data_IF_632502092514
#
_entry.id   IF_632502092514
#
_cell.length_a   1.000
_cell.length_b   1.000
_cell.length_c   1.000
_cell.angle_alpha   90.00
_cell.angle_beta   90.00
_cell.angle_gamma   90.00
#
_symmetry.space_group_name_H-M   'P 1'
#
loop_
_entity.id
_entity.type
_entity.pdbx_description
1 polymer ?
#
# COMPACT_ATOMS: atom_id res chain seq x y z
N UNK A 1 -39.54 12.99 -29.92
CA UNK A 1 -38.07 12.18 -29.25
C UNK A 1 -37.19 13.32 -29.71
N UNK A 2 -37.07 14.33 -28.48
CA UNK A 2 -35.72 15.19 -28.89
C UNK A 2 -35.32 15.52 -27.33
N UNK A 3 -35.87 14.89 -26.19
CA UNK A 3 -35.49 15.34 -24.53
C UNK A 3 -33.98 14.17 -24.30
N UNK A 4 -34.10 13.29 -25.21
CA UNK A 4 -32.98 12.00 -25.07
C UNK A 4 -31.76 12.72 -25.13
N UNK A 5 -31.39 13.03 -26.72
CA UNK A 5 -29.96 13.54 -26.89
C UNK A 5 -29.77 14.33 -26.17
N UNK A 6 -30.03 15.76 -25.42
CA UNK A 6 -29.94 16.70 -24.92
C UNK A 6 -29.37 16.27 -23.14
N UNK A 7 -29.88 15.38 -23.07
CA UNK A 7 -29.69 14.83 -21.73
C UNK A 7 -28.87 13.79 -21.86
N UNK A 8 -28.22 12.92 -22.98
CA UNK A 8 -26.95 12.08 -23.12
C UNK A 8 -25.99 13.16 -23.11
N UNK A 9 -25.97 14.11 -24.01
CA UNK A 9 -24.80 14.74 -24.36
C UNK A 9 -24.69 15.70 -23.18
N UNK A 10 -25.35 16.45 -21.95
CA UNK A 10 -24.90 16.50 -21.08
C UNK A 10 -24.58 15.91 -20.02
N UNK A 11 -24.77 14.30 -19.65
CA UNK A 11 -24.04 13.40 -19.15
C UNK A 11 -22.72 13.66 -19.86
N UNK A 12 -22.35 13.38 -21.18
CA UNK A 12 -20.71 13.39 -21.65
C UNK A 12 -20.01 14.72 -21.46
N UNK A 13 -20.30 15.74 -21.35
CA UNK A 13 -19.98 16.93 -21.18
C UNK A 13 -19.96 16.89 -19.67
N UNK A 14 -20.50 16.58 -18.51
CA UNK A 14 -20.13 16.29 -17.12
C UNK A 14 -18.69 15.47 -16.99
N UNK A 15 -19.11 14.32 -17.67
CA UNK A 15 -17.61 13.05 -17.86
C UNK A 15 -16.18 13.65 -18.16
N UNK A 16 -16.60 14.80 -18.70
CA UNK A 16 -15.35 15.38 -19.76
C UNK A 16 -14.73 16.59 -18.77
N UNK A 17 -15.56 16.96 -17.42
CA UNK A 17 -14.94 17.59 -16.74
C UNK A 17 -14.24 17.11 -15.87
N UNK A 18 -13.83 16.17 -15.60
CA UNK A 18 -12.93 15.30 -14.85
C UNK A 18 -12.03 14.69 -15.27
N UNK A 19 -10.56 15.93 -15.73
CA UNK A 19 -9.15 15.41 -15.58
C UNK A 19 -8.44 16.88 -15.66
N UNK A 20 -8.61 17.18 -14.45
CA UNK A 20 -7.50 18.32 -14.54
C UNK A 20 -6.67 17.19 -13.44
N UNK A 21 -6.02 16.20 -13.91
CA UNK A 21 -5.43 15.74 -12.70
C UNK A 21 -3.93 16.13 -14.03
N UNK A 22 -3.37 16.90 -13.64
CA UNK A 22 -1.62 17.15 -13.82
C UNK A 22 -1.09 15.97 -14.03
N UNK A 23 -1.23 14.88 -14.49
CA UNK A 23 0.02 13.51 -14.32
C UNK A 23 1.49 14.09 -13.91
N UNK A 24 1.33 13.64 -12.85
CA UNK A 24 2.91 13.55 -12.06
C UNK A 24 3.06 12.17 -12.18
N UNK A 25 4.84 11.47 -11.86
CA UNK A 25 5.41 10.57 -11.93
C UNK A 25 5.00 10.23 -10.59
N UNK A 26 4.06 9.38 -10.08
CA UNK A 26 4.30 8.47 -9.18
C UNK A 26 4.76 6.77 -9.01
N UNK A 27 5.28 6.53 -7.88
CA UNK A 27 5.52 5.19 -8.14
C UNK A 27 4.88 4.74 -6.60
N UNK A 28 4.56 4.02 -6.34
CA UNK A 28 4.15 2.63 -5.09
C UNK A 28 4.57 1.68 -4.81
N UNK A 29 4.70 1.15 -3.70
CA UNK A 29 5.48 -0.16 -2.83
C UNK A 29 4.74 -0.12 -2.01
N UNK A 30 4.58 -1.41 -1.52
CA UNK A 30 3.84 -2.12 -0.40
C UNK A 30 4.06 -3.39 -0.01
N UNK A 31 3.75 -3.38 1.51
CA UNK A 31 4.14 -4.46 2.16
C UNK A 31 2.96 -4.33 3.28
N UNK A 32 3.15 -5.63 4.24
CA UNK A 32 2.04 -5.42 5.31
C UNK A 32 2.05 -3.90 6.30
N UNK A 33 3.46 -3.56 6.76
CA UNK A 33 3.33 -2.83 7.71
C UNK A 33 3.60 -1.14 6.84
N UNK A 34 3.97 -1.05 5.33
CA UNK A 34 4.45 -0.29 4.75
C UNK A 34 3.98 -0.17 3.83
N UNK A 35 3.49 1.32 3.17
CA UNK A 35 3.35 1.81 2.08
C UNK A 35 4.27 2.93 1.73
N UNK A 36 5.23 3.27 0.70
CA UNK A 36 6.19 3.63 0.36
C UNK A 36 5.92 4.64 -1.21
N UNK A 37 5.44 5.68 -1.36
CA UNK A 37 5.21 6.27 -2.21
C UNK A 37 6.61 7.56 -2.77
N UNK A 38 6.93 7.26 -4.18
CA UNK A 38 8.04 7.86 -4.79
C UNK A 38 6.99 9.03 -5.40
N UNK A 39 7.68 10.16 -5.57
CA UNK A 39 6.79 11.40 -6.27
C UNK A 39 8.23 12.17 -7.02
N UNK A 40 7.85 11.96 -8.38
CA UNK A 40 9.01 12.82 -8.86
C UNK A 40 8.20 14.30 -8.96
N UNK A 41 9.55 15.60 -8.64
CA UNK A 41 8.48 16.30 -8.73
C UNK A 41 8.48 17.62 -9.62
N UNK A 42 8.15 17.20 -10.35
CA UNK A 42 7.56 17.85 -11.85
C UNK A 42 6.67 17.54 -12.44
N UNK A 43 5.85 18.18 -12.92
CA UNK A 43 4.34 17.97 -13.80
C UNK A 43 4.64 17.24 -15.35
N UNK A 44 3.75 16.98 -15.71
CA UNK A 44 4.36 15.91 -17.31
C UNK A 44 4.21 16.91 -18.22
N UNK A 45 3.56 18.35 -18.00
CA UNK A 45 4.09 19.33 -18.78
C UNK A 45 5.67 19.91 -18.75
N UNK A 46 6.33 19.82 -18.01
CA UNK A 46 7.33 20.24 -17.46
C UNK A 46 8.01 21.79 -17.05
N UNK A 47 6.60 21.82 -17.36
CA UNK A 47 6.52 23.76 -16.75
C UNK A 47 6.86 24.01 -15.48
N UNK A 48 5.69 23.10 -14.69
CA UNK A 48 5.83 23.29 -12.63
C UNK A 48 7.02 22.46 -12.14
N UNK A 49 7.54 23.05 -11.05
CA UNK A 49 8.22 22.35 -10.52
C UNK A 49 7.39 22.20 -8.84
N UNK A 50 7.07 21.16 -8.25
CA UNK A 50 6.22 20.68 -7.43
C UNK A 50 7.07 21.19 -5.87
N UNK A 51 6.72 21.77 -5.03
CA UNK A 51 7.58 22.25 -3.89
C UNK A 51 6.85 20.97 -2.64
N UNK A 52 7.70 20.35 -1.88
CA UNK A 52 7.17 19.08 -0.86
C UNK A 52 6.08 20.13 -0.41
N UNK A 53 5.83 20.94 0.26
CA UNK A 53 4.97 21.24 1.03
C UNK A 53 3.75 21.47 0.12
N UNK A 54 3.61 20.99 -0.87
CA UNK A 54 2.38 21.60 -1.89
C UNK A 54 1.91 20.11 -2.02
N UNK A 55 2.69 19.03 -1.03
CA UNK A 55 2.40 17.59 -1.19
C UNK A 55 1.90 17.04 -0.05
N UNK A 56 0.83 16.40 0.20
CA UNK A 56 0.63 15.60 1.14
C UNK A 56 -0.03 14.24 1.11
N UNK A 57 0.07 13.04 1.96
CA UNK A 57 -0.42 11.66 2.17
C UNK A 57 -1.91 12.02 2.52
N UNK A 58 -2.75 11.11 1.87
CA UNK A 58 -4.13 10.88 2.63
C UNK A 58 -4.56 12.13 3.94
N UNK A 59 -4.39 11.84 5.34
CA UNK A 59 -4.87 12.71 6.33
C UNK A 59 -3.84 14.33 6.53
N UNK A 60 -3.12 14.54 5.48
CA UNK A 60 -1.93 15.73 5.67
C UNK A 60 -0.93 14.89 6.07
N UNK A 61 -0.36 13.99 5.83
CA UNK A 61 0.97 13.52 6.10
C UNK A 61 2.08 14.16 5.01
N UNK A 62 3.24 14.65 5.78
CA UNK A 62 4.01 15.04 4.72
C UNK A 62 5.49 14.09 3.76
N UNK A 63 6.11 14.57 3.15
CA UNK A 63 7.14 13.90 2.37
C UNK A 63 8.41 13.73 3.97
N UNK A 64 8.58 12.10 4.00
CA UNK A 64 9.26 11.93 5.22
C UNK A 64 10.49 11.76 4.49
N UNK A 65 10.92 12.00 3.55
CA UNK A 65 12.25 12.31 2.58
C UNK A 65 12.18 12.86 1.46
N UNK A 66 13.20 14.16 1.44
CA UNK A 66 12.90 14.93 0.42
C UNK A 66 14.33 15.25 -0.42
N UNK A 67 14.27 14.47 -1.59
CA UNK A 67 15.41 14.61 -2.74
C UNK A 67 15.25 16.02 -3.98
N UNK A 68 16.66 15.97 -4.52
CA UNK A 68 16.44 17.18 -5.41
C UNK A 68 15.13 16.63 -6.90
N UNK A 69 15.33 15.83 -7.12
CA UNK A 69 14.41 14.81 -8.02
C UNK A 69 13.41 14.07 -7.34
N UNK A 70 13.08 13.78 -6.38
CA UNK A 70 12.32 12.74 -6.01
C UNK A 70 12.19 12.82 -4.18
N UNK A 71 10.69 12.88 -3.82
CA UNK A 71 10.12 12.84 -2.49
C UNK A 71 9.65 11.72 -2.59
N UNK A 72 9.91 11.01 -1.08
CA UNK A 72 9.18 9.62 -0.59
C UNK A 72 8.22 10.01 1.06
N UNK A 73 6.96 9.46 0.55
CA UNK A 73 6.86 8.99 1.86
C UNK A 73 6.04 7.71 2.29
N UNK A 74 6.86 7.39 2.76
CA UNK A 74 7.31 6.16 3.69
C UNK A 74 6.22 5.78 5.34
N UNK A 75 4.89 5.55 5.66
CA UNK A 75 4.39 5.34 6.40
C UNK A 75 3.63 3.98 6.76
N UNK A 76 3.55 3.72 7.83
CA UNK A 76 3.06 2.65 8.37
C UNK A 76 1.67 2.58 7.65
N UNK A 77 1.12 1.69 7.43
CA UNK A 77 -0.63 0.83 6.58
C UNK A 77 -1.18 1.63 7.57
N UNK A 78 -1.42 1.41 9.15
CA UNK A 78 -1.88 2.09 10.22
C UNK A 78 -2.38 3.57 10.14
N UNK A 79 -1.29 4.34 9.51
CA UNK A 79 -0.76 6.10 9.90
C UNK A 79 -1.55 6.22 8.53
N UNK A 80 -1.49 7.92 8.40
CA UNK A 80 -2.05 8.79 7.54
C UNK A 80 -3.11 8.47 6.93
N UNK A 81 -4.04 7.61 7.26
CA UNK A 81 -5.14 7.46 6.42
C UNK A 81 -5.66 6.65 5.44
N UNK A 82 -4.41 5.76 5.49
CA UNK A 82 -4.07 4.64 4.55
C UNK A 82 -5.57 3.72 5.03
N UNK A 83 -5.86 2.89 3.61
CA UNK A 83 -7.41 2.51 4.02
C UNK A 83 -6.65 0.38 3.52
N UNK A 84 -6.82 0.09 4.33
CA UNK A 84 -6.62 -1.33 3.79
C UNK A 84 -7.98 -2.40 4.16
N UNK A 85 -7.99 -2.76 2.77
CA UNK A 85 -9.48 -4.00 2.64
C UNK A 85 -8.69 -4.74 2.12
N UNK A 86 -9.73 -6.22 2.75
CA UNK A 86 -9.61 -7.58 2.38
C UNK A 86 -10.10 -7.79 0.87
N UNK A 87 -9.37 -8.27 -0.11
CA UNK A 87 -9.75 -8.80 -1.30
C UNK A 87 -10.19 -10.42 -0.99
N UNK A 88 -9.51 -10.99 -0.48
CA UNK A 88 -9.41 -12.75 -0.67
C UNK A 88 -8.38 -13.03 0.91
N UNK A 89 -8.82 -14.11 0.88
CA UNK A 89 -8.13 -14.99 2.51
C UNK A 89 -6.68 -14.43 2.40
N UNK A 90 -5.65 -14.63 1.20
CA UNK A 90 -4.42 -14.33 0.72
C UNK A 90 -4.19 -13.03 0.26
N UNK A 91 -5.01 -12.02 0.06
CA UNK A 91 -4.63 -10.59 -0.31
C UNK A 91 -5.57 -9.79 0.34
N UNK A 92 -4.56 -8.51 0.27
CA UNK A 92 -5.03 -7.24 0.71
C UNK A 92 -4.93 -5.99 -0.35
N UNK A 93 -5.60 -5.36 -0.48
CA UNK A 93 -5.83 -4.40 -0.83
C UNK A 93 -5.46 -3.05 -0.20
N UNK A 94 -4.21 -2.27 -0.26
CA UNK A 94 -4.07 -0.93 0.02
C UNK A 94 -4.41 0.02 -0.50
N UNK A 95 -5.06 1.19 -0.12
CA UNK A 95 -5.65 2.62 -0.41
C UNK A 95 -5.10 3.84 -0.46
N UNK A 96 -4.80 4.79 -0.73
CA UNK A 96 -4.25 6.01 -0.19
C UNK A 96 -4.53 6.97 -1.20
N UNK A 97 -4.58 8.31 -1.19
CA UNK A 97 -4.92 9.74 -1.91
C UNK A 97 -3.79 10.37 -1.57
N UNK A 98 -3.03 11.12 -2.37
CA UNK A 98 -2.05 12.24 -2.68
C UNK A 98 -2.41 12.89 -2.55
N UNK A 99 -2.80 14.31 -2.08
CA UNK A 99 -3.33 15.28 -2.50
C UNK A 99 -1.80 16.11 -3.20
N UNK A 100 -2.21 17.18 -4.02
CA UNK A 100 -1.27 18.41 -4.85
C UNK A 100 -2.09 19.54 -4.47
N UNK A 101 -1.33 20.37 -3.49
CA UNK A 101 -2.06 21.76 -3.16
C UNK A 101 -1.06 22.83 -3.99
N UNK A 102 -1.15 23.18 -4.81
CA UNK A 102 -0.31 24.29 -5.79
C UNK A 102 -0.53 25.71 -4.63
N UNK A 103 0.53 26.34 -4.37
CA UNK A 103 0.61 27.94 -3.44
C UNK A 103 -0.01 28.62 -4.03
N UNK A 104 0.22 29.21 -5.90
CA UNK A 104 -1.01 29.49 -6.86
C UNK A 104 -1.99 28.95 -6.44
N UNK A 105 -2.94 30.56 -6.16
CA UNK A 105 -4.58 30.18 -6.11
C UNK A 105 -5.42 30.00 -7.38
N UNK A 106 -4.58 30.45 -8.42
CA UNK A 106 -5.17 29.86 -9.80
C UNK A 106 -5.36 28.51 -10.45
N UNK A 107 -4.44 27.41 -9.34
CA UNK A 107 -4.72 26.23 -9.42
C UNK A 107 -5.26 25.10 -8.81
N UNK A 108 -5.94 24.75 -9.16
CA UNK A 108 -7.17 23.34 -7.85
C UNK A 108 -6.74 22.70 -7.43
N UNK A 109 -6.78 22.23 -6.66
CA UNK A 109 -6.46 21.17 -5.81
C UNK A 109 -6.19 19.66 -6.70
N UNK A 110 -5.69 18.63 -6.29
CA UNK A 110 -5.49 17.64 -7.35
C UNK A 110 -5.51 16.45 -6.55
N UNK A 111 -6.40 15.11 -6.46
CA UNK A 111 -5.66 14.30 -5.87
C UNK A 111 -5.55 12.73 -6.88
N UNK A 112 -5.04 11.96 -6.37
CA UNK A 112 -4.16 11.39 -7.16
C UNK A 112 -4.35 10.08 -6.43
N UNK A 113 -5.52 9.19 -6.63
CA UNK A 113 -5.45 7.74 -6.04
C UNK A 113 -4.52 6.68 -6.22
N UNK A 114 -4.32 6.41 -5.37
CA UNK A 114 -3.35 5.18 -4.81
C UNK A 114 -4.16 4.53 -4.44
N UNK A 115 -3.30 3.30 -5.42
CA UNK A 115 -3.64 1.62 -4.78
C UNK A 115 -2.52 0.77 -5.18
N UNK A 116 -2.72 -0.47 -4.24
CA UNK A 116 -1.41 -1.42 -4.23
C UNK A 116 -1.78 -2.75 -3.83
N UNK A 117 -2.31 -3.86 -4.40
CA UNK A 117 -2.00 -5.43 -3.69
C UNK A 117 -1.19 -5.56 -3.23
N UNK A 118 -1.11 -6.40 -2.07
CA UNK A 118 -0.09 -7.37 -1.27
C UNK A 118 -0.46 -8.42 -1.30
N UNK A 119 0.02 -9.80 -1.26
CA UNK A 119 -0.29 -10.79 -0.78
C UNK A 119 0.23 -11.20 1.07
N UNK A 120 -0.69 -11.73 1.58
CA UNK A 120 -0.19 -12.46 2.81
C UNK A 120 0.39 -13.64 2.79
N UNK A 121 0.61 -14.52 1.96
CA UNK A 121 1.33 -15.40 1.60
C UNK A 121 2.34 -15.21 2.05
N UNK A 122 3.50 -15.40 2.67
CA UNK A 122 4.97 -15.05 3.00
C UNK A 122 5.48 -15.79 1.74
N UNK A 123 6.27 -15.52 0.99
CA UNK A 123 6.93 -16.51 0.31
C UNK A 123 7.96 -17.63 1.06
N UNK A 124 8.65 -17.41 2.24
CA UNK A 124 9.31 -18.00 2.31
C UNK A 124 8.97 -18.73 3.40
N UNK A 125 7.72 -19.08 3.89
CA UNK A 125 6.43 -20.35 4.28
C UNK A 125 6.41 -21.08 3.28
N UNK A 126 6.88 -22.13 2.68
CA UNK A 126 6.22 -23.27 2.47
C UNK A 126 5.45 -24.05 3.08
N UNK A 127 4.28 -24.23 3.33
CA UNK A 127 3.51 -24.89 4.00
C UNK A 127 4.29 -26.57 3.86
N UNK A 128 4.88 -26.77 5.53
CA UNK A 128 5.54 -28.29 5.07
C UNK A 128 4.30 -29.37 4.95
N UNK A 129 4.18 -30.32 4.22
CA UNK A 129 3.42 -30.82 3.71
C UNK A 129 2.78 -31.52 4.43
N UNK A 130 1.92 -32.00 5.78
CA UNK A 130 1.66 -32.66 6.57
C UNK A 130 1.66 -34.46 5.56
N UNK A 131 2.28 -34.48 5.04
CA UNK A 131 3.30 -36.28 4.93
C UNK A 131 3.79 -36.54 5.89
N UNK A 132 2.97 -37.34 6.54
CA UNK A 132 3.68 -38.14 7.12
C UNK A 132 4.92 -38.66 7.13
N UNK A 133 5.94 -37.68 7.60
CA UNK A 133 7.31 -38.13 7.39
C UNK A 133 7.39 -39.03 8.20
N UNK A 134 7.26 -40.85 7.72
CA UNK A 134 8.34 -41.83 8.28
C UNK A 134 9.47 -41.90 8.31
N UNK A 135 10.01 -40.97 9.47
CA UNK A 135 11.05 -40.90 9.67
C UNK A 135 11.67 -42.05 10.55
N UNK A 136 12.56 -43.38 9.26
CA UNK A 136 13.20 -44.48 9.62
C UNK A 136 13.73 -43.89 10.99
N UNK A 137 13.73 -44.73 12.14
CA UNK A 137 14.58 -44.84 13.32
C UNK A 137 15.84 -44.60 13.17
N UNK A 138 16.65 -43.65 13.02
CA UNK A 138 17.69 -44.16 13.19
C UNK A 138 18.66 -44.70 13.88
N UNK A 139 19.51 -45.24 14.16
CA UNK A 139 20.49 -46.38 15.05
C UNK A 139 20.87 -45.21 16.21
N UNK A 140 20.91 -43.95 15.64
CA UNK A 140 21.80 -42.93 16.88
C UNK A 140 20.89 -41.90 17.86
N UNK A 141 19.28 -42.37 17.62
CA UNK A 141 18.29 -41.36 18.36
C UNK A 141 17.58 -42.68 19.39
N UNK A 142 18.52 -43.42 19.56
CA UNK A 142 17.75 -44.44 20.62
C UNK A 142 18.32 -44.00 22.05
N UNK A 143 18.75 -42.89 22.46
CA UNK A 143 19.57 -43.05 23.81
C UNK A 143 19.25 -41.88 24.78
N UNK A 144 17.86 -40.77 23.97
CA UNK A 144 17.57 -39.77 25.17
C UNK A 144 16.03 -39.79 25.59
N UNK A 145 16.21 -40.86 26.39
CA UNK A 145 14.99 -40.79 27.50
C UNK A 145 14.97 -39.80 28.42
N UNK A 146 14.53 -39.10 28.42
CA UNK A 146 14.80 -37.86 29.00
C UNK A 146 13.15 -38.59 30.07
N UNK A 147 13.90 -38.23 31.66
CA UNK A 147 12.57 -38.69 32.80
C UNK A 147 11.53 -37.33 33.01
N UNK A 148 10.39 -37.52 33.64
CA UNK A 148 9.78 -36.15 33.65
C UNK A 148 10.19 -35.43 34.30
N UNK A 149 11.50 -35.54 35.51
CA UNK A 149 12.08 -34.64 36.06
C UNK A 149 12.93 -33.31 35.57
N UNK A 150 13.32 -34.03 34.72
CA UNK A 150 14.02 -32.98 33.50
C UNK A 150 13.54 -31.96 32.69
N UNK A 151 11.77 -32.42 32.65
CA UNK A 151 10.90 -31.59 31.60
C UNK A 151 10.20 -30.42 32.14
N UNK A 152 10.80 -30.55 33.38
CA UNK A 152 10.24 -29.49 34.51
C UNK A 152 8.47 -29.08 34.20
N UNK A 153 8.01 -30.44 34.08
CA UNK A 153 6.49 -30.19 34.41
C UNK A 153 5.94 -30.52 35.55
N UNK A 154 6.97 -29.85 36.20
CA UNK A 154 5.97 -29.56 37.71
C UNK A 154 4.93 -28.53 37.85
N UNK A 155 4.07 -28.97 37.62
CA UNK A 155 2.05 -28.03 37.85
C UNK A 155 2.15 -27.73 39.10
N UNK A 156 2.06 -26.46 39.55
CA UNK A 156 2.48 -25.86 41.03
C UNK A 156 1.01 -26.73 41.86
N UNK A 157 0.81 -26.91 42.82
CA UNK A 157 -0.09 -27.42 44.00
C UNK A 157 -1.72 -26.61 43.92
#
# INVERSE_FOLDING_TARGET
MEVSVALEVLFLLAASMWSCANNMFVKIACSLDWMVVQVVPYTYSGYEYILADELHLGSGCPPTRIETYEYHFAYLTSDCGIRTQVLSEDSLLLQSELYYKPRDLHYYCQIIPLQCCISRKSVWLTPVSTDEIKLDPSPFIADFKATPEELGLLCCD
#
